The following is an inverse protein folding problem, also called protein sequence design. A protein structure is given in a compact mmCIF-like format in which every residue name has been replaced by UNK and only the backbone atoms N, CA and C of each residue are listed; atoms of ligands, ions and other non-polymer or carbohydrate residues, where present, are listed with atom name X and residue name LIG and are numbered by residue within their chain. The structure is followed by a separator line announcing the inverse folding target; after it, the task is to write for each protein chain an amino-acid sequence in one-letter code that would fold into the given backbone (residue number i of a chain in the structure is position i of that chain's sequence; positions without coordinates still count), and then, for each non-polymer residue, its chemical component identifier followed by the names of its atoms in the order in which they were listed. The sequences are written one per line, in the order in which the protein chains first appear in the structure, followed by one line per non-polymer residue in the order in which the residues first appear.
data_IF_899858083736
#
_entry.id   IF_899858083736
#
_cell.length_a   1.000
_cell.length_b   1.000
_cell.length_c   1.000
_cell.angle_alpha   90.00
_cell.angle_beta   90.00
_cell.angle_gamma   90.00
#
_symmetry.space_group_name_H-M   'P 1'
#
loop_
_entity.id
_entity.type
_entity.pdbx_description
1 polymer ?
#
# COMPACT_ATOMS: atom_id res chain seq x y z
N UNK A 1 13.22 3.75 10.65
CA UNK A 1 12.71 5.34 10.44
C UNK A 1 11.31 4.63 10.11
N UNK A 2 10.23 5.61 10.74
CA UNK A 2 8.76 5.10 10.85
C UNK A 2 8.40 5.32 9.53
N UNK A 3 7.66 4.12 9.78
CA UNK A 3 6.77 3.84 8.02
C UNK A 3 5.79 5.36 7.74
N UNK A 4 5.43 5.95 8.81
CA UNK A 4 4.69 7.39 8.48
C UNK A 4 5.56 8.23 8.08
N UNK A 5 7.04 8.27 8.04
CA UNK A 5 7.79 9.06 7.10
C UNK A 5 8.15 8.59 5.76
N UNK A 6 8.08 7.47 5.37
CA UNK A 6 7.82 6.23 4.15
C UNK A 6 6.84 6.92 3.22
N UNK A 7 5.77 7.04 3.85
CA UNK A 7 4.48 7.29 2.90
C UNK A 7 4.72 8.72 2.88
N UNK A 8 4.79 9.60 3.72
CA UNK A 8 4.76 10.78 3.23
C UNK A 8 6.46 11.23 2.28
N UNK A 9 7.24 10.43 1.75
CA UNK A 9 8.17 10.81 1.20
C UNK A 9 7.70 10.07 -0.45
N UNK A 10 6.50 9.05 -0.30
CA UNK A 10 5.97 8.80 -1.51
C UNK A 10 6.92 7.21 -2.00
N UNK A 11 7.17 6.64 -0.93
CA UNK A 11 7.39 4.93 -1.02
C UNK A 11 6.54 4.27 -0.54
N UNK A 12 6.42 2.94 -1.44
CA UNK A 12 5.23 2.53 -1.19
C UNK A 12 5.47 1.55 -0.38
N UNK A 13 5.00 1.31 0.74
CA UNK A 13 5.28 0.25 1.79
C UNK A 13 4.31 -0.91 1.99
N UNK A 14 4.45 -2.10 1.89
CA UNK A 14 3.75 -3.22 2.29
C UNK A 14 4.49 -4.31 3.63
N UNK A 15 3.45 -5.18 3.98
CA UNK A 15 3.61 -6.06 5.00
C UNK A 15 2.75 -7.40 4.25
N UNK A 16 3.36 -8.44 4.28
CA UNK A 16 2.55 -9.97 4.51
C UNK A 16 1.95 -10.10 5.55
N UNK A 17 0.51 -10.44 4.89
CA UNK A 17 -0.39 -10.98 5.94
C UNK A 17 -0.14 -12.56 6.40
N UNK A 18 -1.39 -12.67 7.40
CA UNK A 18 -1.53 -14.41 7.34
C UNK A 18 -2.45 -14.61 6.44
N UNK A 19 -2.05 -15.98 5.71
CA UNK A 19 -2.65 -16.49 4.10
C UNK A 19 -4.24 -17.02 4.90
N UNK A 20 -5.25 -17.22 4.20
CA UNK A 20 -6.01 -17.70 4.17
C UNK A 20 -6.11 -19.12 3.71
N UNK A 21 -5.34 -19.37 2.77
CA UNK A 21 -4.78 -21.18 2.55
C UNK A 21 -3.42 -21.38 2.43
N UNK A 22 -3.00 -22.69 2.86
CA UNK A 22 -1.16 -22.59 2.41
C UNK A 22 -0.92 -22.62 0.80
N UNK A 23 -1.82 -22.18 -0.18
CA UNK A 23 -1.38 -22.19 -1.16
C UNK A 23 -1.93 -20.99 -2.23
N UNK A 24 -1.72 -19.79 -0.82
CA UNK A 24 -1.58 -18.34 -1.42
C UNK A 24 -0.71 -17.85 -0.53
N UNK A 25 -0.59 -16.61 -0.86
CA UNK A 25 0.19 -15.54 -0.01
C UNK A 25 -0.38 -14.16 -0.30
N UNK A 26 -0.67 -13.58 1.27
CA UNK A 26 -1.54 -12.27 1.19
C UNK A 26 -0.75 -10.90 1.93
N UNK A 27 -0.87 -10.24 1.27
CA UNK A 27 -0.21 -9.09 1.54
C UNK A 27 -1.05 -7.41 1.40
N UNK A 28 -0.88 -6.76 2.30
CA UNK A 28 -1.08 -5.25 1.97
C UNK A 28 -0.11 -4.47 1.82
N UNK A 29 -0.67 -3.34 0.81
CA UNK A 29 0.69 -2.49 0.38
C UNK A 29 -0.34 -1.20 0.24
N UNK A 30 0.55 0.09 0.59
CA UNK A 30 0.09 1.23 1.11
C UNK A 30 1.14 1.98 0.58
N UNK A 31 0.51 3.16 -0.25
CA UNK A 31 1.20 4.06 -1.00
C UNK A 31 0.16 5.67 -0.28
N UNK A 32 0.96 6.31 -0.69
CA UNK A 32 1.16 7.87 -0.42
C UNK A 32 0.97 8.70 -1.97
N UNK A 33 0.02 9.24 -2.51
CA UNK A 33 -0.29 10.85 -3.70
C UNK A 33 -0.79 11.77 -3.08
N UNK A 34 -0.80 12.54 -4.50
CA UNK A 34 -1.24 13.99 -4.18
C UNK A 34 -2.32 13.95 -5.86
N UNK A 35 -3.28 14.61 -5.29
CA UNK A 35 -4.25 14.69 -6.27
C UNK A 35 -4.70 16.61 -6.41
N UNK A 36 -4.58 17.07 -7.88
CA UNK A 36 -4.66 17.94 -8.22
C UNK A 36 -5.52 18.32 -9.21
N UNK A 37 -6.71 18.46 -9.36
CA UNK A 37 -7.47 18.94 -10.48
C UNK A 37 -7.60 17.53 -10.58
N UNK A 38 -7.92 16.00 -10.10
CA UNK A 38 -8.27 15.22 -10.50
C UNK A 38 -7.19 13.99 -11.31
N UNK A 39 -6.20 14.64 -11.25
CA UNK A 39 -4.60 14.25 -11.44
C UNK A 39 -4.21 13.87 -10.50
N UNK A 40 -3.29 12.47 -10.61
CA UNK A 40 -3.25 11.69 -9.72
C UNK A 40 -1.22 12.05 -9.73
N UNK A 41 -0.44 12.15 -8.76
CA UNK A 41 0.66 12.53 -8.93
C UNK A 41 1.44 11.70 -7.87
N UNK A 42 2.59 10.65 -7.90
CA UNK A 42 3.68 10.57 -6.85
C UNK A 42 4.32 11.44 -6.29
N UNK A 43 4.18 11.30 -5.30
CA UNK A 43 4.77 12.37 -3.90
C UNK A 43 6.26 12.64 -4.33
N UNK A 44 7.00 11.74 -4.78
CA UNK A 44 8.40 11.67 -4.97
C UNK A 44 8.88 12.58 -5.72
N UNK A 45 8.09 12.37 -6.85
CA UNK A 45 7.83 12.99 -8.36
C UNK A 45 7.99 14.79 -8.00
N UNK A 46 6.62 14.84 -7.25
CA UNK A 46 5.96 16.17 -7.40
C UNK A 46 7.22 16.98 -6.48
N UNK A 47 7.47 16.43 -5.26
CA UNK A 47 8.32 17.17 -4.38
C UNK A 47 9.16 17.48 -4.89
N UNK A 48 10.27 17.24 -6.07
CA UNK A 48 11.34 17.98 -6.77
C UNK A 48 10.57 19.25 -7.57
N UNK A 49 9.30 19.58 -7.60
CA UNK A 49 9.08 20.72 -8.42
C UNK A 49 8.16 21.74 -7.62
N UNK A 50 7.77 21.16 -6.58
CA UNK A 50 6.83 22.14 -5.93
C UNK A 50 6.79 21.73 -4.18
N UNK A 51 6.62 22.40 -3.48
CA UNK A 51 6.57 22.63 -1.64
C UNK A 51 5.23 21.18 -1.84
N UNK A 52 5.27 20.28 -0.84
CA UNK A 52 4.18 19.33 -0.38
C UNK A 52 3.37 20.13 0.55
N UNK A 53 2.34 20.24 0.68
CA UNK A 53 1.94 20.00 2.49
C UNK A 53 1.22 18.77 2.50
N UNK A 54 1.56 17.98 3.60
CA UNK A 54 1.08 17.64 4.72
C UNK A 54 -0.41 16.72 3.92
N UNK A 55 -1.26 18.16 4.44
CA UNK A 55 -2.68 17.73 4.25
C UNK A 55 -2.95 17.73 3.05
N UNK A 56 -2.22 17.75 1.71
CA UNK A 56 -2.47 17.68 -0.05
C UNK A 56 -2.50 16.09 -0.20
N UNK A 57 -1.62 15.09 1.08
CA UNK A 57 -1.23 13.92 0.63
C UNK A 57 -2.90 12.94 0.62
N UNK A 58 -3.12 12.47 -0.47
CA UNK A 58 -3.97 11.18 -0.02
C UNK A 58 -3.28 10.09 -0.19
N UNK A 59 -3.94 8.62 0.94
CA UNK A 59 -3.29 7.53 0.91
C UNK A 59 -4.09 6.25 0.21
N UNK A 60 -4.00 5.49 0.07
CA UNK A 60 -4.45 4.05 -1.06
C UNK A 60 -4.02 2.72 -0.25
N UNK A 61 -4.37 2.11 -0.02
CA UNK A 61 -4.34 0.81 -0.20
C UNK A 61 -4.55 -0.40 -0.29
N UNK A 62 -4.03 -1.77 -1.01
CA UNK A 62 -4.72 -2.98 -1.22
C UNK A 62 -4.34 -3.46 -0.37
N UNK A 63 -5.45 -4.77 -0.20
CA UNK A 63 -4.99 -5.97 0.46
C UNK A 63 -5.47 -6.85 -0.76
N UNK A 64 -5.18 -7.92 -0.71
CA UNK A 64 -5.04 -8.98 -1.93
C UNK A 64 -4.11 -10.60 -1.68
N UNK A 65 -4.76 -11.42 -1.97
CA UNK A 65 -4.18 -12.55 -2.31
C UNK A 65 -3.85 -13.58 -3.40
N UNK A 66 -2.44 -13.89 -3.18
CA UNK A 66 -2.06 -14.06 -4.70
C UNK A 66 -1.88 -15.57 -4.33
N UNK A 67 -1.85 -16.73 -5.34
CA UNK A 67 -1.11 -18.00 -5.87
C UNK A 67 0.29 -17.46 -5.58
N UNK A 68 0.88 -18.83 -4.55
CA UNK A 68 2.35 -19.00 -4.15
C UNK A 68 2.80 -19.01 -5.85
N UNK A 69 2.31 -19.46 -6.78
CA UNK A 69 3.41 -20.07 -8.16
C UNK A 69 3.88 -18.13 -8.79
N UNK A 70 2.96 -17.30 -8.34
CA UNK A 70 3.16 -16.12 -8.88
C UNK A 70 4.49 -15.50 -8.04
N UNK A 71 5.40 -15.39 -6.72
CA UNK A 71 6.05 -15.74 -6.00
C UNK A 71 7.43 -16.91 -6.78
N UNK A 72 6.50 -18.14 -6.64
CA UNK A 72 7.82 -18.95 -6.89
C UNK A 72 8.28 -19.00 -8.25
N UNK A 73 7.45 -18.48 -8.87
CA UNK A 73 8.01 -18.19 -10.53
C UNK A 73 8.17 -16.70 -11.39
N UNK A 74 8.53 -16.02 -9.93
CA UNK A 74 8.85 -14.49 -10.54
C UNK A 74 7.99 -13.72 -11.09
N UNK A 75 6.43 -13.78 -11.57
CA UNK A 75 6.01 -13.69 -12.48
C UNK A 75 4.68 -12.49 -11.91
N UNK A 76 4.47 -11.62 -12.98
CA UNK A 76 3.65 -10.20 -12.67
C UNK A 76 2.38 -10.74 -12.73
N UNK A 77 1.56 -9.62 -11.71
CA UNK A 77 0.63 -9.63 -11.06
C UNK A 77 -0.32 -8.76 -11.50
N UNK A 78 -1.27 -8.88 -11.75
CA UNK A 78 -2.74 -8.28 -11.85
C UNK A 78 -3.90 -8.02 -11.23
N UNK A 79 -4.57 -7.03 -11.03
CA UNK A 79 -5.44 -7.30 -10.30
C UNK A 79 -6.04 -8.62 -10.16
N UNK A 80 -6.83 -9.16 -11.27
CA UNK A 80 -7.53 -9.68 -12.05
C UNK A 80 -7.28 -11.31 -11.92
N UNK A 81 -5.43 -11.51 -11.33
CA UNK A 81 -5.05 -12.78 -10.44
C UNK A 81 -5.36 -13.12 -9.12
N UNK A 82 -5.33 -11.86 -8.96
CA UNK A 82 -5.62 -11.89 -7.12
C UNK A 82 -6.98 -12.93 -6.86
N UNK A 83 -7.20 -13.95 -6.04
CA UNK A 83 -7.78 -14.44 -5.15
C UNK A 83 -8.88 -13.93 -4.98
N UNK A 84 -8.26 -12.39 -3.92
CA UNK A 84 -9.35 -11.58 -3.15
C UNK A 84 -7.95 -10.68 -3.31
N UNK A 85 -9.06 -9.39 -3.58
CA UNK A 85 -8.62 -7.71 -3.79
C UNK A 85 -9.59 -6.90 -3.53
N UNK A 86 -8.77 -6.16 -2.54
CA UNK A 86 -9.48 -5.01 -1.75
C UNK A 86 -9.02 -3.41 -2.13
N UNK A 87 -9.04 -2.71 -2.86
CA UNK A 87 -8.62 -1.30 -2.65
C UNK A 87 -9.56 -0.26 -2.14
N UNK A 88 -8.62 0.69 -1.09
CA UNK A 88 -9.54 2.05 -0.49
C UNK A 88 -8.27 2.71 -0.96
N UNK A 89 -9.24 3.75 -1.54
CA UNK A 89 -8.19 5.14 -1.71
C UNK A 89 -8.58 6.74 -1.55
N UNK A 90 -8.21 7.80 -2.02
CA UNK A 90 -8.68 8.99 -1.26
C UNK A 90 -8.89 9.29 0.47
N UNK A 91 -8.06 8.55 0.98
CA UNK A 91 -7.82 8.79 2.58
C UNK A 91 -6.95 9.82 3.01
N UNK A 92 -7.55 10.39 3.18
CA UNK A 92 -7.09 11.91 3.98
C UNK A 92 -6.37 11.85 5.61
N UNK A 93 -5.02 11.70 5.35
CA UNK A 93 -4.36 11.82 6.73
C UNK A 93 -3.83 10.60 7.37
N UNK A 94 -2.67 10.29 7.93
CA UNK A 94 -2.16 9.11 8.05
C UNK A 94 -3.28 8.53 9.13
N UNK A 95 -3.71 9.24 10.26
CA UNK A 95 -4.85 8.25 11.32
C UNK A 95 -5.89 8.18 10.63
N UNK A 96 -6.77 8.64 9.89
CA UNK A 96 -7.47 7.94 8.80
C UNK A 96 -6.89 6.51 8.16
N UNK A 97 -5.75 6.58 7.82
CA UNK A 97 -4.95 5.57 6.56
C UNK A 97 -5.27 4.22 8.08
N UNK A 98 -4.96 4.39 9.03
CA UNK A 98 -4.72 3.77 10.13
C UNK A 98 -6.15 2.80 10.42
N UNK A 99 -6.99 4.20 10.89
CA UNK A 99 -8.40 3.53 10.98
C UNK A 99 -8.90 2.99 10.04
N UNK A 100 -9.11 3.01 8.92
CA UNK A 100 -9.57 2.58 7.74
C UNK A 100 -9.00 0.76 7.63
N UNK A 101 -7.69 0.88 7.29
CA UNK A 101 -6.96 -0.89 7.47
C UNK A 101 -7.74 -1.72 8.48
N UNK A 102 -8.16 -0.70 9.53
CA UNK A 102 -8.46 -1.61 10.91
C UNK A 102 -9.79 -2.05 10.83
N UNK A 103 -10.41 -1.36 9.52
CA UNK A 103 -11.67 -2.12 9.47
C UNK A 103 -11.98 -3.56 8.84
N UNK A 104 -10.59 -3.80 8.18
CA UNK A 104 -10.73 -4.94 7.36
C UNK A 104 -9.71 -5.98 8.05
N UNK A 105 -8.51 -5.35 8.31
CA UNK A 105 -7.66 -5.72 9.28
C UNK A 105 -7.63 -5.51 10.89
N UNK A 106 -8.36 -5.75 11.74
CA UNK A 106 -8.50 -5.21 13.36
C UNK A 106 -7.63 -5.12 14.22
N UNK A 107 -6.54 -6.40 13.77
CA UNK A 107 -5.23 -5.74 14.39
C UNK A 107 -3.61 -5.61 14.21
N UNK A 108 -4.53 -5.25 12.76
CA UNK A 108 -3.20 -4.27 12.13
C UNK A 108 -2.18 -3.45 12.62
N UNK A 109 -1.36 -3.74 13.16
CA UNK A 109 -0.15 -2.60 12.90
C UNK A 109 0.10 -1.74 11.74
N UNK A 110 -0.01 -0.83 11.59
CA UNK A 110 0.82 0.02 9.97
C UNK A 110 1.96 0.31 10.39
N UNK A 111 2.90 0.33 11.68
CA UNK A 111 4.31 0.28 11.55
C UNK A 111 5.06 -0.77 11.49
N UNK A 112 4.30 -1.71 11.64
CA UNK A 112 4.99 -2.98 11.07
C UNK A 112 5.49 -3.23 9.34
N UNK A 113 4.56 -2.17 8.70
CA UNK A 113 4.67 -1.94 7.48
C UNK A 113 6.03 -1.78 6.66
N UNK A 114 7.16 -2.48 6.13
CA UNK A 114 8.25 -2.14 5.44
C UNK A 114 8.54 -1.37 4.09
N UNK A 115 9.09 -0.81 3.84
CA UNK A 115 9.25 -0.38 1.77
C UNK A 115 9.11 -1.73 1.14
N UNK A 116 7.81 -1.40 0.05
CA UNK A 116 7.77 -2.53 -0.80
C UNK A 116 8.87 -3.51 -1.56
N UNK A 117 9.39 -2.54 -2.11
CA UNK A 117 11.24 -3.05 -2.41
C UNK A 117 11.87 -4.03 -1.21
N UNK A 118 11.30 -4.36 -0.28
CA UNK A 118 12.10 -5.03 0.67
C UNK A 118 10.81 -6.38 1.05
N UNK A 119 9.96 -6.50 0.24
CA UNK A 119 8.65 -7.55 0.76
C UNK A 119 8.68 -8.31 -0.65
N UNK A 120 8.04 -9.22 -0.85
CA UNK A 120 7.87 -10.39 -2.12
C UNK A 120 6.56 -9.71 -2.44
N UNK A 121 6.18 -8.61 -2.34
CA UNK A 121 4.69 -8.38 -2.74
C UNK A 121 4.81 -7.48 -4.40
N UNK A 122 4.04 -8.68 -5.23
CA UNK A 122 4.01 -8.14 -6.51
C UNK A 122 3.19 -7.11 -6.99
N UNK A 123 1.99 -6.32 -6.03
CA UNK A 123 1.84 -5.14 -6.47
C UNK A 123 2.00 -4.10 -5.19
#
# INVERSE_FOLDING_TARGET
MDAKMYLFSGVTMSAELEANAKTERRFITVGGYIDIGGRTFSISNYRKKYPINKEDIKFYFHIYSIPNYFIDDDLDVHENDCIEYIYVGDINGYENLECEIKKHIPQFDVDSLIPMWKTDAPI
#
